data_IF_567732271518
#
_entry.id   IF_567732271518
#
_cell.length_a   1.000
_cell.length_b   1.000
_cell.length_c   1.000
_cell.angle_alpha   90.00
_cell.angle_beta   90.00
_cell.angle_gamma   90.00
#
_symmetry.space_group_name_H-M   'P 1'
#
loop_
_entity.id
_entity.type
_entity.pdbx_description
1 polymer ?
#
# COMPACT_ATOMS: atom_id res chain seq x y z
N UNK A 1 -16.35 -5.12 -35.59
CA UNK A 1 -15.21 -4.02 -35.23
C UNK A 1 -14.60 -3.84 -34.32
N UNK A 2 -15.72 -4.52 -32.75
CA UNK A 2 -15.37 -3.77 -31.19
C UNK A 2 -14.25 -4.56 -30.72
N UNK A 3 -14.08 -5.82 -31.57
CA UNK A 3 -13.20 -6.45 -30.74
C UNK A 3 -11.78 -6.22 -31.13
N UNK A 4 -11.14 -5.40 -32.34
CA UNK A 4 -9.48 -4.53 -32.33
C UNK A 4 -9.44 -4.10 -31.37
N UNK A 5 -10.12 -3.30 -30.94
CA UNK A 5 -10.10 -1.85 -29.76
C UNK A 5 -10.13 -2.76 -28.66
N UNK A 6 -10.90 -3.20 -28.09
CA UNK A 6 -10.98 -3.98 -26.77
C UNK A 6 -9.38 -4.61 -26.75
N UNK A 7 -9.11 -5.61 -27.36
CA UNK A 7 -8.06 -6.73 -27.79
C UNK A 7 -6.49 -5.49 -27.80
N UNK A 8 -6.43 -3.90 -28.52
CA UNK A 8 -5.61 -4.07 -28.71
C UNK A 8 -5.62 -2.47 -27.54
N UNK A 9 -6.22 -2.23 -26.59
CA UNK A 9 -6.26 -1.64 -25.68
C UNK A 9 -5.44 -2.39 -24.16
N UNK A 10 -6.08 -3.79 -24.27
CA UNK A 10 -5.45 -4.54 -23.31
C UNK A 10 -4.22 -5.10 -23.90
N UNK A 11 -3.98 -5.29 -25.05
CA UNK A 11 -2.24 -5.38 -25.35
C UNK A 11 -1.39 -4.45 -24.82
N UNK A 12 -1.88 -2.92 -25.14
CA UNK A 12 -1.21 -2.14 -24.94
C UNK A 12 -1.06 -2.01 -23.45
N UNK A 13 -1.68 -2.27 -22.41
CA UNK A 13 -1.77 -2.33 -21.02
C UNK A 13 -0.80 -3.08 -20.45
N UNK A 14 -0.67 -4.53 -21.60
CA UNK A 14 0.21 -5.47 -20.91
C UNK A 14 1.65 -5.43 -21.79
N UNK A 15 1.71 -4.46 -22.37
CA UNK A 15 3.12 -4.02 -23.48
C UNK A 15 4.17 -3.22 -22.53
N UNK A 16 3.38 -2.23 -21.63
CA UNK A 16 4.25 -1.44 -20.88
C UNK A 16 4.43 -1.83 -19.37
N UNK A 17 3.38 -2.87 -18.75
CA UNK A 17 3.50 -3.90 -17.81
C UNK A 17 4.42 -4.53 -17.42
N UNK A 18 4.66 -5.51 -18.35
CA UNK A 18 5.81 -6.86 -18.25
C UNK A 18 7.45 -6.38 -18.32
N UNK A 19 8.05 -5.39 -19.00
CA UNK A 19 9.06 -4.44 -18.56
C UNK A 19 9.15 -4.04 -17.45
N UNK A 20 8.06 -2.89 -17.20
CA UNK A 20 8.16 -3.20 -15.51
C UNK A 20 8.14 -3.85 -14.78
N UNK A 21 7.38 -5.00 -14.69
CA UNK A 21 7.22 -5.86 -13.67
C UNK A 21 8.73 -6.95 -13.66
N UNK A 22 9.60 -7.02 -14.80
CA UNK A 22 10.91 -7.69 -15.49
C UNK A 22 11.88 -6.99 -14.24
N UNK A 23 11.44 -5.48 -14.60
CA UNK A 23 12.89 -4.69 -13.82
C UNK A 23 12.48 -4.39 -12.33
N UNK A 24 10.96 -4.55 -11.64
CA UNK A 24 10.64 -4.30 -10.65
C UNK A 24 10.96 -5.73 -9.79
N UNK A 25 10.66 -7.16 -10.27
CA UNK A 25 11.19 -8.33 -9.42
C UNK A 25 12.49 -8.41 -9.47
N UNK A 26 13.28 -7.78 -10.22
CA UNK A 26 14.99 -8.05 -10.14
C UNK A 26 15.49 -7.10 -8.41
N UNK A 27 14.45 -6.00 -8.06
CA UNK A 27 14.39 -4.99 -7.29
C UNK A 27 15.54 -3.60 -7.71
N UNK A 28 14.98 -3.98 -9.30
CA UNK A 28 15.39 -2.84 -9.30
C UNK A 28 14.40 -1.16 -9.70
N UNK A 29 14.01 -0.37 -8.83
CA UNK A 29 12.99 0.62 -8.66
C UNK A 29 14.01 2.01 -8.50
N UNK A 30 13.40 2.81 -8.29
CA UNK A 30 13.73 4.56 -7.93
C UNK A 30 13.12 4.00 -5.86
N UNK A 31 14.68 4.69 -5.32
CA UNK A 31 14.64 4.03 -4.24
C UNK A 31 15.31 2.40 -4.09
N UNK A 32 15.89 2.18 -4.89
CA UNK A 32 16.37 0.50 -4.88
C UNK A 32 14.94 -0.66 -4.38
N UNK A 33 15.40 -1.79 -3.81
CA UNK A 33 14.60 -3.21 -4.02
C UNK A 33 13.15 -2.43 -3.02
N UNK A 34 12.39 -3.04 -3.06
CA UNK A 34 10.89 -3.16 -2.16
C UNK A 34 11.36 -3.95 -1.46
N UNK A 35 11.80 -4.98 -1.46
CA UNK A 35 11.77 -6.17 -0.09
C UNK A 35 12.95 -5.80 0.97
N UNK A 36 14.25 -4.71 0.12
CA UNK A 36 14.95 -4.42 0.87
C UNK A 36 14.80 -3.16 2.02
N UNK A 37 13.93 -2.41 1.16
CA UNK A 37 13.09 -1.56 2.09
C UNK A 37 12.26 -1.68 3.28
N UNK A 38 11.47 -2.40 2.66
CA UNK A 38 10.40 -3.19 3.56
C UNK A 38 10.73 -3.63 4.97
N UNK A 39 11.96 -4.77 4.80
CA UNK A 39 12.90 -5.53 5.56
C UNK A 39 14.17 -4.06 6.47
N UNK A 40 14.59 -4.05 5.67
CA UNK A 40 15.38 -2.56 6.49
C UNK A 40 14.46 -1.47 7.74
N UNK A 41 12.92 -1.32 7.41
CA UNK A 41 12.33 -0.47 8.41
C UNK A 41 11.32 -1.49 9.11
N UNK A 42 11.19 -3.04 8.88
CA UNK A 42 10.99 -3.66 9.71
C UNK A 42 11.50 -4.04 10.75
N UNK A 43 13.16 -4.04 10.61
CA UNK A 43 14.36 -4.33 11.42
C UNK A 43 14.41 -2.95 12.45
N UNK A 44 14.41 -1.82 11.87
CA UNK A 44 14.77 -0.48 12.29
C UNK A 44 13.84 -0.31 13.28
N UNK A 45 12.48 -0.81 13.36
CA UNK A 45 11.03 -0.75 14.43
C UNK A 45 11.03 -1.80 15.18
N UNK A 46 12.27 -2.54 15.05
CA UNK A 46 12.23 -4.12 16.15
C UNK A 46 13.36 -3.42 17.14
N UNK A 47 14.70 -2.83 16.53
CA UNK A 47 15.25 -2.04 16.93
C UNK A 47 14.89 -0.62 17.58
N UNK A 48 13.88 0.18 17.51
CA UNK A 48 14.07 1.43 17.76
C UNK A 48 12.14 1.52 18.19
N UNK A 49 11.63 0.66 18.74
CA UNK A 49 10.14 1.12 18.47
C UNK A 49 9.33 2.34 18.97
N UNK A 50 10.38 2.93 19.69
CA UNK A 50 9.90 4.47 20.31
C UNK A 50 9.90 5.15 19.04
N UNK A 51 10.43 5.30 17.65
CA UNK A 51 11.39 5.89 17.20
C UNK A 51 10.71 5.56 15.52
N UNK A 52 10.10 4.28 15.40
CA UNK A 52 9.74 3.92 14.02
C UNK A 52 8.70 3.18 14.22
N UNK A 53 7.31 3.33 14.01
CA UNK A 53 6.51 2.43 13.64
C UNK A 53 6.41 1.92 12.50
N UNK A 54 5.85 0.60 12.44
CA UNK A 54 5.68 -0.28 11.36
C UNK A 54 3.90 -0.37 10.89
N UNK A 55 3.80 0.25 10.20
CA UNK A 55 2.47 -0.62 9.46
C UNK A 55 1.97 -0.94 8.56
N UNK A 56 1.29 -1.98 8.26
CA UNK A 56 0.88 -1.80 6.81
C UNK A 56 -0.65 -1.11 6.15
N UNK A 57 -0.76 -1.42 5.13
CA UNK A 57 -1.79 -0.66 3.97
C UNK A 57 -2.82 -1.06 4.46
N UNK A 58 -2.68 -2.78 4.32
CA UNK A 58 -4.57 -3.75 4.34
C UNK A 58 -4.58 -3.59 5.71
N UNK A 59 -3.86 -3.83 6.97
CA UNK A 59 -3.75 -3.09 8.43
C UNK A 59 -5.05 -2.28 8.83
N UNK A 60 -4.14 -0.35 7.67
CA UNK A 60 -5.57 0.48 7.30
C UNK A 60 -6.53 0.28 7.08
N UNK A 61 -6.35 -0.03 6.44
CA UNK A 61 -7.84 -0.90 5.43
C UNK A 61 -8.93 -1.48 5.88
N UNK A 62 -8.41 -2.41 6.73
CA UNK A 62 -9.45 -3.50 7.10
C UNK A 62 -9.51 -3.02 8.83
N UNK A 63 -8.53 -2.07 9.48
CA UNK A 63 -9.30 -1.75 10.83
C UNK A 63 -8.57 -0.16 10.87
N UNK A 64 -9.15 1.04 10.40
CA UNK A 64 -8.65 2.10 10.39
C UNK A 64 -8.71 2.91 11.90
N UNK A 65 -9.67 2.38 12.70
CA UNK A 65 -9.72 3.13 14.13
C UNK A 65 -8.49 2.78 14.89
N UNK A 66 -8.29 1.35 15.04
CA UNK A 66 -7.06 0.84 15.65
C UNK A 66 -5.50 1.31 15.25
N UNK A 67 -5.47 1.80 14.14
CA UNK A 67 -4.55 2.07 13.02
C UNK A 67 -4.09 3.62 13.40
N UNK A 68 -5.03 4.45 13.61
CA UNK A 68 -5.08 5.48 13.90
C UNK A 68 -5.01 5.81 15.22
N UNK A 69 -5.45 5.07 16.53
CA UNK A 69 -5.07 4.68 17.59
C UNK A 69 -4.20 5.02 18.00
N UNK A 70 -3.16 3.84 17.14
CA UNK A 70 -1.48 3.15 17.44
C UNK A 70 -1.04 4.05 17.21
N UNK A 71 -1.40 5.37 16.02
CA UNK A 71 0.38 6.21 15.33
C UNK A 71 -0.49 7.72 16.69
N UNK A 72 -1.24 7.60 17.14
CA UNK A 72 -1.76 9.15 17.86
C UNK A 72 -1.10 8.49 18.93
N UNK A 73 -0.63 7.27 19.88
CA UNK A 73 -0.06 7.01 21.08
C UNK A 73 1.49 7.37 20.27
N UNK A 74 1.57 6.22 19.01
CA UNK A 74 3.00 6.35 19.02
C UNK A 74 3.64 7.76 18.74
N UNK A 75 2.87 9.07 18.18
CA UNK A 75 3.50 10.58 18.06
C UNK A 75 3.53 11.20 19.55
N UNK A 76 3.22 10.58 20.65
CA UNK A 76 3.01 11.05 22.05
C UNK A 76 1.41 11.91 22.20
N UNK A 77 0.18 11.53 21.28
CA UNK A 77 -0.70 12.39 21.75
C UNK A 77 -1.90 11.17 21.48
N UNK A 78 -1.90 10.35 22.60
CA UNK A 78 -3.15 9.18 22.21
C UNK A 78 -4.23 9.96 22.45
N UNK A 79 -5.39 9.18 22.26
CA UNK A 79 -6.85 9.39 22.17
C UNK A 79 -6.91 9.60 23.91
N UNK A 80 -7.85 10.38 24.17
CA UNK A 80 -8.56 10.70 25.65
C UNK A 80 -9.69 9.45 25.27
N UNK A 81 -10.87 9.07 26.66
CA UNK A 81 -11.96 8.14 26.71
C UNK A 81 -12.93 9.49 25.81
N UNK A 82 -12.73 10.61 26.31
CA UNK A 82 -14.19 11.67 25.77
C UNK A 82 -14.11 12.39 24.44
N UNK A 83 -12.40 12.11 23.76
CA UNK A 83 -12.38 12.13 22.42
C UNK A 83 -12.60 10.78 21.48
N UNK A 84 -12.57 9.74 22.26
CA UNK A 84 -13.15 8.33 21.71
C UNK A 84 -14.27 8.62 21.50
N UNK A 85 -15.25 8.94 22.78
CA UNK A 85 -16.93 8.70 22.77
C UNK A 85 -17.45 10.07 22.04
N UNK A 86 -16.95 11.09 21.74
CA UNK A 86 -17.08 12.11 20.76
C UNK A 86 -17.22 12.21 19.47
N UNK A 87 -16.79 10.99 18.98
CA UNK A 87 -16.36 10.33 17.54
C UNK A 87 -14.90 11.37 16.92
N UNK A 88 -13.97 11.53 17.59
CA UNK A 88 -12.64 12.15 16.86
C UNK A 88 -12.43 11.56 16.35
N UNK A 89 -11.85 10.05 16.31
CA UNK A 89 -11.33 9.46 15.55
C UNK A 89 -12.04 8.96 14.25
N UNK A 90 -13.40 8.74 14.17
CA UNK A 90 -13.97 8.40 13.12
C UNK A 90 -13.87 9.94 12.26
N UNK A 91 -13.70 11.07 12.78
CA UNK A 91 -14.18 11.95 12.04
C UNK A 91 -12.25 12.19 11.16
N UNK A 92 -11.37 12.01 12.01
CA UNK A 92 -9.73 12.13 11.42
C UNK A 92 -10.07 11.17 10.37
N UNK A 93 -10.49 9.58 10.20
CA UNK A 93 -10.94 8.37 9.91
C UNK A 93 -11.59 9.51 8.17
N UNK A 94 -12.47 9.98 7.97
CA UNK A 94 -13.52 10.44 7.39
C UNK A 94 -12.50 11.60 5.87
N UNK A 95 -12.05 12.62 7.37
CA UNK A 95 -11.27 13.66 6.69
C UNK A 95 -9.91 13.37 5.50
N UNK A 96 -9.46 12.36 6.47
CA UNK A 96 -7.79 11.80 5.57
C UNK A 96 -8.38 10.40 4.94
N UNK A 97 -10.12 10.23 4.54
CA UNK A 97 -10.06 8.94 3.67
C UNK A 97 -10.42 9.05 2.20
N UNK A 98 -9.99 8.17 1.73
CA UNK A 98 -10.17 7.77 -0.39
C UNK A 98 -11.16 8.81 -0.60
N UNK A 99 -12.23 8.93 0.24
CA UNK A 99 -13.39 9.71 -0.41
C UNK A 99 -13.05 11.15 -0.58
N UNK A 100 -12.55 11.73 0.41
CA UNK A 100 -12.29 13.00 0.80
C UNK A 100 -10.96 13.06 0.16
N UNK A 101 -10.07 12.65 0.30
CA UNK A 101 -8.39 13.04 -0.49
C UNK A 101 -8.85 12.65 -2.18
N UNK A 102 -9.16 12.01 -2.51
CA UNK A 102 -9.34 11.48 -3.71
C UNK A 102 -9.93 13.11 -4.92
N UNK A 103 -10.69 13.61 -4.22
CA UNK A 103 -11.35 15.07 -4.93
C UNK A 103 -10.00 15.84 -5.00
N UNK A 104 -8.95 15.74 -4.08
CA UNK A 104 -7.87 16.57 -4.78
C UNK A 104 -7.01 16.04 -5.76
N UNK A 105 -7.03 14.99 -6.27
CA UNK A 105 -6.90 14.75 -7.98
C UNK A 105 -7.84 16.25 -8.83
N UNK A 106 -8.43 16.19 -8.71
CA UNK A 106 -9.61 17.02 -9.59
C UNK A 106 -9.10 19.04 -9.29
N UNK A 107 -8.19 18.78 -8.20
CA UNK A 107 -7.40 20.06 -8.50
C UNK A 107 -6.03 20.49 -8.95
N UNK A 108 -5.40 19.54 -9.13
CA UNK A 108 -4.26 19.24 -9.63
C UNK A 108 -3.89 18.37 -11.07
N UNK A 109 -4.40 19.10 -11.60
CA UNK A 109 -4.82 18.36 -13.50
C UNK A 109 -3.28 17.66 -13.79
N UNK A 110 -2.17 17.76 -13.67
CA UNK A 110 -1.19 17.33 -13.76
C UNK A 110 -0.13 15.92 -13.16
N UNK A 111 -1.16 15.99 -11.74
CA UNK A 111 -0.94 14.82 -11.27
C UNK A 111 -1.73 13.53 -9.90
N UNK A 112 -1.38 12.65 -10.42
CA UNK A 112 -2.88 11.75 -9.98
C UNK A 112 -2.59 10.95 -8.84
N UNK A 113 -3.06 11.32 -7.53
CA UNK A 113 -2.38 10.94 -6.51
C UNK A 113 -3.04 9.69 -6.07
N UNK A 114 -4.53 9.85 -6.06
CA UNK A 114 -5.65 8.62 -5.75
C UNK A 114 -5.95 8.27 -6.78
N UNK A 115 -5.89 6.61 -6.91
CA UNK A 115 -6.14 5.73 -8.20
C UNK A 115 -7.40 4.78 -7.83
N UNK A 116 -7.37 4.02 -6.72
CA UNK A 116 -8.61 3.44 -6.48
C UNK A 116 -8.45 2.76 -5.09
N UNK A 117 -7.26 2.97 -4.39
CA UNK A 117 -7.75 3.12 -3.02
C UNK A 117 -8.07 1.40 -2.06
N UNK A 118 -8.16 0.38 -3.04
CA UNK A 118 -8.16 -1.21 -2.64
C UNK A 118 -7.13 -2.18 -2.55
N UNK A 119 -7.30 -2.65 -1.32
CA UNK A 119 -6.58 -3.88 -1.44
C UNK A 119 -6.98 -5.37 -2.47
N UNK A 120 -5.72 -5.72 -3.24
CA UNK A 120 -6.31 -6.81 -4.23
C UNK A 120 -6.12 -6.32 -5.48
N UNK A 121 -5.94 -5.16 -6.07
CA UNK A 121 -6.07 -4.14 -7.25
C UNK A 121 -5.45 -5.47 -8.46
N UNK A 122 -3.98 -6.00 -7.51
CA UNK A 122 -3.64 -6.38 -8.27
C UNK A 122 -3.36 -7.44 -9.86
N UNK A 123 -4.44 -8.00 -9.12
CA UNK A 123 -5.53 -9.18 -9.74
C UNK A 123 -6.07 -8.71 -11.42
N UNK A 124 -5.86 -7.47 -11.38
CA UNK A 124 -6.41 -7.15 -12.42
C UNK A 124 -5.51 -6.18 -13.65
N UNK A 125 -4.58 -6.89 -13.46
CA UNK A 125 -3.33 -6.65 -14.10
C UNK A 125 -1.83 -7.60 -14.27
N UNK A 126 -1.88 -8.43 -13.24
CA UNK A 126 -0.76 -9.32 -13.20
C UNK A 126 -1.32 -10.70 -13.79
N UNK A 127 -0.31 -11.11 -14.49
CA UNK A 127 -0.76 -12.69 -14.93
C UNK A 127 -0.57 -13.76 -13.28
N UNK A 128 -1.34 -14.67 -13.38
CA UNK A 128 -1.17 -15.64 -12.11
C UNK A 128 0.34 -16.35 -11.81
N UNK A 129 0.95 -16.30 -13.36
CA UNK A 129 2.81 -16.58 -12.89
C UNK A 129 3.36 -15.41 -12.75
N UNK A 130 2.77 -14.33 -12.33
CA UNK A 130 4.05 -13.20 -12.20
C UNK A 130 3.32 -12.95 -10.95
N UNK A 131 2.13 -13.31 -10.24
CA UNK A 131 2.10 -12.90 -8.70
C UNK A 131 2.32 -14.27 -8.38
N UNK A 132 2.77 -15.51 -8.64
CA UNK A 132 3.62 -16.26 -8.00
C UNK A 132 4.81 -16.30 -8.25
N UNK A 133 5.23 -15.38 -8.90
CA UNK A 133 6.75 -14.83 -9.12
C UNK A 133 7.14 -13.98 -7.94
N UNK A 134 6.11 -13.21 -7.91
CA UNK A 134 6.11 -12.14 -6.52
C UNK A 134 6.04 -12.81 -5.13
N UNK A 135 5.52 -13.33 -5.22
CA UNK A 135 4.91 -14.35 -3.89
C UNK A 135 6.04 -15.52 -3.79
N UNK A 136 7.14 -15.37 -4.02
CA UNK A 136 8.10 -16.61 -4.36
C UNK A 136 8.95 -15.91 -3.60
N UNK A 137 9.28 -14.34 -4.43
CA UNK A 137 10.68 -13.98 -4.39
C UNK A 137 10.29 -13.24 -2.35
N UNK A 138 9.00 -12.65 -2.42
CA UNK A 138 8.32 -11.67 -0.95
C UNK A 138 8.93 -13.01 0.08
N UNK A 139 8.15 -14.06 0.09
CA UNK A 139 8.41 -15.47 0.82
C UNK A 139 9.68 -15.81 1.47
N UNK A 140 10.63 -15.71 0.15
CA UNK A 140 12.37 -15.77 0.30
C UNK A 140 13.20 -14.57 0.87
N UNK A 141 12.63 -13.56 0.34
CA UNK A 141 12.76 -11.97 0.96
C UNK A 141 12.89 -11.74 2.42
N UNK A 142 11.23 -12.61 2.81
CA UNK A 142 11.07 -12.07 4.23
C UNK A 142 11.14 -13.52 5.13
N UNK A 143 12.20 -14.75 4.79
CA UNK A 143 12.27 -15.61 5.48
C UNK A 143 13.16 -15.65 6.77
N UNK A 144 12.58 -16.20 7.75
CA UNK A 144 13.33 -15.72 9.24
C UNK A 144 12.46 -14.53 10.04
N UNK A 145 11.66 -13.61 9.27
CA UNK A 145 10.93 -12.53 9.90
C UNK A 145 9.88 -12.71 10.07
N UNK A 146 8.93 -12.44 11.13
CA UNK A 146 8.04 -12.09 11.66
C UNK A 146 7.08 -10.96 10.77
N UNK A 147 6.55 -11.28 9.70
CA UNK A 147 6.21 -10.15 8.65
C UNK A 147 5.13 -10.85 7.81
N UNK A 148 3.85 -10.98 7.89
CA UNK A 148 2.95 -11.70 6.70
C UNK A 148 2.12 -10.29 6.21
N UNK A 149 1.88 -10.37 4.94
CA UNK A 149 1.38 -9.31 4.55
C UNK A 149 -0.02 -9.83 3.49
N UNK A 150 -1.22 -9.81 4.13
CA UNK A 150 -2.78 -10.39 3.50
C UNK A 150 -2.94 -10.01 2.32
N UNK A 151 -3.07 -11.26 1.30
CA UNK A 151 -3.32 -10.65 -0.09
C UNK A 151 -4.61 -10.64 -0.58
#
# INVERSE_FOLDING_TARGET
MINTLIFISVANRWLNLLPFFSIFSKGISPCGSFWDHVVGYYKASLERPDKVLFLKYEDLKKDPKNVVKKLAKFIGNPFTEEEESDGSVEKIIELCGFETLHKVNKVSSDQVYFRKGAVGDSGSYLTTEMIQTMDKITKEKFDGLSISFEA
#
